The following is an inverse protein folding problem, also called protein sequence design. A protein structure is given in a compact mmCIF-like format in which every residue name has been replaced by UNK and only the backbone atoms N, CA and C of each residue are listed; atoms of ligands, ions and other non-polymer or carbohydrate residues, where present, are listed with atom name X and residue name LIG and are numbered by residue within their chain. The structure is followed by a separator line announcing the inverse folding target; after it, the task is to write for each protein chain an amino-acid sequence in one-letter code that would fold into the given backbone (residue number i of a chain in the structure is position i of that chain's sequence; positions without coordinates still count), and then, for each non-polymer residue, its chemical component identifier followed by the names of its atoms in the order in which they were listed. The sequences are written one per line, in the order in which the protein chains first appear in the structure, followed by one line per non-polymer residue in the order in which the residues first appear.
data_IF_982113635689
#
_entry.id   IF_982113635689
#
_cell.length_a   1.000
_cell.length_b   1.000
_cell.length_c   1.000
_cell.angle_alpha   90.00
_cell.angle_beta   90.00
_cell.angle_gamma   90.00
#
_symmetry.space_group_name_H-M   'P 1'
#
loop_
_entity.id
_entity.type
_entity.pdbx_description
1 polymer ?
#
# COMPACT_ATOMS: atom_id res chain seq x y z
N UNK A 1 -7.07 -16.74 -6.59
CA UNK A 1 -5.68 -16.41 -6.15
C UNK A 1 -5.02 -15.76 -6.88
N UNK A 2 -4.94 -16.32 -8.11
CA UNK A 2 -3.91 -15.95 -9.34
C UNK A 2 -3.84 -14.07 -9.80
N UNK A 3 -4.67 -13.54 -9.51
CA UNK A 3 -5.29 -11.81 -9.81
C UNK A 3 -4.39 -11.09 -8.54
N UNK A 4 -4.98 -11.95 -7.19
CA UNK A 4 -4.17 -11.27 -6.39
C UNK A 4 -2.88 -11.38 -5.89
N UNK A 5 -2.27 -12.59 -6.55
CA UNK A 5 -0.40 -12.41 -6.64
C UNK A 5 -0.06 -11.60 -7.64
N UNK A 6 -0.72 -11.92 -8.64
CA UNK A 6 -0.18 -10.81 -10.25
C UNK A 6 -0.43 -9.11 -9.37
N UNK A 7 -1.55 -9.05 -8.69
CA UNK A 7 -1.36 -7.42 -8.16
C UNK A 7 0.60 -7.37 -7.48
N UNK A 8 0.68 -8.09 -6.42
CA UNK A 8 1.88 -8.57 -5.70
C UNK A 8 2.97 -8.41 -6.61
N UNK A 9 3.29 -8.82 -7.45
CA UNK A 9 3.83 -9.30 -8.46
C UNK A 9 4.81 -8.06 -8.95
N UNK A 10 3.43 -7.61 -9.78
CA UNK A 10 3.72 -6.44 -10.47
C UNK A 10 4.26 -4.81 -9.52
N UNK A 11 3.99 -5.48 -8.35
CA UNK A 11 4.21 -3.90 -7.37
C UNK A 11 6.13 -4.55 -7.45
N UNK A 12 6.64 -5.97 -7.11
CA UNK A 12 7.88 -6.35 -6.74
C UNK A 12 8.48 -6.53 -8.13
N UNK A 13 8.22 -6.00 -9.08
CA UNK A 13 8.85 -5.98 -10.55
C UNK A 13 9.11 -4.50 -10.67
N UNK A 14 8.01 -3.70 -10.22
CA UNK A 14 8.69 -2.55 -10.01
C UNK A 14 10.14 -2.11 -9.21
N UNK A 15 9.84 -3.40 -8.17
CA UNK A 15 11.11 -2.85 -7.54
C UNK A 15 12.43 -3.65 -8.06
N UNK A 16 12.68 -4.00 -9.25
CA UNK A 16 13.58 -4.81 -10.12
C UNK A 16 13.48 -6.28 -9.66
N UNK A 17 12.36 -7.24 -8.65
CA UNK A 17 12.31 -8.39 -8.84
C UNK A 17 11.61 -9.22 -10.18
N UNK A 18 12.85 -9.76 -11.06
CA UNK A 18 13.11 -10.28 -12.03
C UNK A 18 11.28 -11.42 -11.93
N UNK A 19 10.67 -11.09 -13.51
CA UNK A 19 9.18 -11.51 -13.24
C UNK A 19 9.01 -11.50 -14.79
N UNK A 20 8.20 -12.44 -15.09
CA UNK A 20 7.22 -11.80 -16.21
C UNK A 20 6.14 -11.02 -16.62
N UNK A 21 5.85 -10.97 -14.99
CA UNK A 21 4.49 -9.19 -15.07
C UNK A 21 5.27 -7.94 -15.46
N UNK A 22 4.59 -7.35 -16.06
CA UNK A 22 5.17 -5.60 -16.52
C UNK A 22 5.17 -4.69 -14.73
N UNK A 23 6.04 -4.10 -14.55
CA UNK A 23 6.23 -3.21 -13.30
C UNK A 23 5.17 -2.36 -13.35
N UNK A 24 4.46 -2.18 -12.14
CA UNK A 24 3.84 -0.71 -11.57
C UNK A 24 4.51 0.57 -12.06
N UNK A 25 3.86 1.30 -12.77
CA UNK A 25 4.57 2.56 -13.12
C UNK A 25 4.28 3.91 -12.92
N UNK A 26 2.99 3.56 -12.45
CA UNK A 26 1.94 4.96 -12.35
C UNK A 26 1.10 5.18 -10.93
N UNK A 27 0.91 3.49 -10.29
CA UNK A 27 0.57 3.89 -8.54
C UNK A 27 1.97 3.90 -7.90
N UNK A 28 2.18 4.86 -6.78
CA UNK A 28 2.65 4.93 -6.43
C UNK A 28 3.19 3.65 -5.56
N UNK A 29 4.08 2.99 -5.61
CA UNK A 29 4.52 1.44 -4.30
C UNK A 29 4.98 2.08 -3.33
N UNK A 30 4.20 1.21 -1.98
CA UNK A 30 4.56 1.75 -0.71
C UNK A 30 5.14 0.63 -0.06
N UNK A 31 5.93 0.07 0.04
CA UNK A 31 6.86 -0.61 0.48
C UNK A 31 6.83 -1.68 1.25
N UNK A 32 6.00 -0.91 2.81
CA UNK A 32 6.15 -1.64 4.09
C UNK A 32 4.39 -2.18 4.00
N UNK A 33 3.62 -1.85 3.55
CA UNK A 33 2.43 -2.38 3.19
C UNK A 33 2.60 -3.49 2.20
N UNK A 34 3.10 -3.78 1.37
CA UNK A 34 3.72 -4.37 0.28
C UNK A 34 5.15 -5.57 1.33
N UNK A 35 5.49 -5.55 2.12
CA UNK A 35 5.82 -6.09 2.45
C UNK A 35 4.80 -6.95 3.56
N UNK A 36 4.44 -6.06 4.07
CA UNK A 36 3.68 -6.82 5.18
C UNK A 36 2.46 -7.87 4.75
N UNK A 37 2.24 -7.54 3.63
CA UNK A 37 0.78 -8.37 2.80
C UNK A 37 1.48 -9.44 2.12
N UNK A 38 2.75 -9.13 1.47
CA UNK A 38 3.72 -10.53 1.02
C UNK A 38 3.82 -11.40 2.01
N UNK A 39 3.77 -11.43 3.13
CA UNK A 39 3.84 -12.46 4.48
C UNK A 39 2.80 -13.33 4.62
N UNK A 40 1.63 -12.45 4.31
CA UNK A 40 0.15 -13.15 4.68
C UNK A 40 0.20 -14.04 3.02
N UNK A 41 0.07 -13.20 1.99
CA UNK A 41 -0.52 -14.01 0.72
C UNK A 41 0.83 -14.60 -0.16
N UNK A 42 2.07 -14.95 0.38
CA UNK A 42 3.35 -15.59 0.14
C UNK A 42 2.77 -17.02 0.39
N UNK A 43 2.09 -17.10 1.48
CA UNK A 43 1.87 -19.16 1.76
C UNK A 43 1.12 -19.96 0.11
N UNK A 44 0.48 -18.69 -0.59
CA UNK A 44 0.29 -19.41 -2.29
C UNK A 44 1.06 -18.82 -3.10
N UNK A 45 2.06 -18.82 -2.92
CA UNK A 45 3.46 -18.13 -3.95
C UNK A 45 5.03 -18.25 -3.37
N UNK A 46 5.39 -18.68 -3.00
CA UNK A 46 6.61 -19.13 -2.28
C UNK A 46 7.63 -18.68 -3.30
N UNK A 47 7.78 -18.68 -4.09
CA UNK A 47 8.18 -17.63 -5.36
C UNK A 47 8.34 -16.26 -4.91
N UNK A 48 7.24 -16.27 -4.85
CA UNK A 48 7.00 -13.91 -4.59
C UNK A 48 7.16 -13.53 -3.23
N UNK A 49 7.58 -14.63 -2.29
CA UNK A 49 7.96 -15.00 -0.65
C UNK A 49 9.60 -14.53 -0.83
N UNK A 50 9.91 -15.58 -1.31
CA UNK A 50 11.43 -15.92 -1.43
C UNK A 50 12.43 -14.75 -2.13
N UNK A 51 11.30 -14.29 -3.72
CA UNK A 51 11.87 -13.05 -4.10
C UNK A 51 12.42 -11.78 -3.40
N UNK A 52 10.70 -11.81 -2.49
CA UNK A 52 10.44 -10.31 -1.94
C UNK A 52 11.49 -10.35 -0.87
N UNK A 53 11.90 -11.59 -0.12
CA UNK A 53 12.83 -11.77 1.20
C UNK A 53 14.38 -11.40 0.70
N UNK A 54 14.46 -12.01 -0.55
CA UNK A 54 15.92 -11.56 -1.52
C UNK A 54 15.99 -10.33 -1.24
N UNK A 55 14.97 -9.70 -2.08
CA UNK A 55 14.97 -8.32 -2.16
C UNK A 55 15.20 -6.97 -1.07
N UNK A 56 14.33 -7.63 -0.04
CA UNK A 56 14.44 -7.23 1.30
C UNK A 56 15.61 -7.14 2.03
N UNK A 57 16.48 -8.26 1.83
CA UNK A 57 17.42 -8.87 2.53
C UNK A 57 18.59 -7.87 2.30
N UNK A 58 18.60 -7.00 0.64
CA UNK A 58 19.41 -6.37 0.15
C UNK A 58 19.52 -4.95 -0.18
N UNK A 59 18.28 -4.86 0.39
CA UNK A 59 17.73 -3.60 0.70
C UNK A 59 17.09 -3.09 1.59
N UNK A 60 17.51 -3.67 2.94
CA UNK A 60 17.10 -3.67 4.48
C UNK A 60 17.13 -1.80 4.94
N UNK A 61 18.21 -1.43 4.04
CA UNK A 61 18.69 0.25 4.58
C UNK A 61 17.38 1.25 3.94
N UNK A 62 16.51 0.35 2.68
CA UNK A 62 15.30 1.17 2.52
C UNK A 62 14.30 1.39 3.16
N UNK A 63 14.03 0.34 3.98
CA UNK A 63 12.86 -0.33 4.72
C UNK A 63 12.53 0.44 6.13
N UNK A 64 11.54 1.57 6.27
CA UNK A 64 11.02 1.84 7.57
C UNK A 64 10.71 0.80 8.44
N UNK A 65 11.80 0.03 9.47
CA UNK A 65 11.22 -1.08 10.48
C UNK A 65 9.88 -0.20 11.15
N UNK A 66 10.48 0.85 12.00
CA UNK A 66 9.26 1.35 12.80
C UNK A 66 7.77 1.71 12.25
N UNK A 67 7.60 1.75 11.03
CA UNK A 67 6.65 2.25 10.01
C UNK A 67 5.82 0.88 9.68
N UNK A 68 6.68 -0.28 9.30
CA UNK A 68 6.31 -1.81 9.01
C UNK A 68 5.78 -2.09 10.39
N UNK A 69 6.65 -2.28 11.43
CA UNK A 69 6.17 -2.65 12.30
C UNK A 69 5.00 -2.17 12.88
N UNK A 70 4.48 -0.98 12.76
CA UNK A 70 2.98 -0.80 13.18
C UNK A 70 1.78 -0.83 12.04
N UNK A 71 2.03 -1.48 10.56
CA UNK A 71 1.67 -1.45 9.37
C UNK A 71 1.36 -3.07 9.93
N UNK A 72 2.29 -3.89 10.16
CA UNK A 72 2.10 -5.64 10.73
C UNK A 72 1.29 -6.02 12.16
N UNK A 73 1.33 -4.83 12.89
CA UNK A 73 0.46 -4.63 13.74
C UNK A 73 -0.42 -4.68 13.41
N UNK A 74 -1.31 -3.90 12.20
CA UNK A 74 -2.81 -3.87 11.82
C UNK A 74 -2.81 -5.73 11.11
N UNK A 75 -2.26 -5.89 10.65
CA UNK A 75 -2.29 -6.88 9.75
C UNK A 75 -2.11 -8.21 10.81
N UNK A 76 -2.26 -8.31 12.16
CA UNK A 76 -1.84 -9.25 12.88
C UNK A 76 -3.21 -8.99 13.64
N UNK A 77 -3.29 -8.11 14.25
CA UNK A 77 -4.79 -7.73 14.86
C UNK A 77 -5.85 -8.15 13.77
N UNK A 78 -5.51 -8.24 12.90
CA UNK A 78 -6.94 -8.21 12.02
C UNK A 78 -7.47 -9.89 11.81
N UNK A 79 -5.79 -10.79 11.98
CA UNK A 79 -5.82 -12.37 12.23
C UNK A 79 -6.50 -13.01 13.92
N UNK A 80 -6.20 -11.94 14.65
CA UNK A 80 -6.60 -12.41 15.97
C UNK A 80 -7.86 -13.02 15.93
N UNK A 81 -8.90 -12.58 14.96
CA UNK A 81 -10.54 -12.43 15.09
C UNK A 81 -10.31 -14.33 15.36
N UNK A 82 -9.78 -15.41 14.74
CA UNK A 82 -9.55 -16.55 14.97
C UNK A 82 -8.35 -17.55 15.91
N UNK A 83 -8.65 -17.70 16.97
CA UNK A 83 -7.39 -18.06 17.67
C UNK A 83 -6.16 -18.15 17.74
N UNK A 84 -5.50 -17.62 18.98
CA UNK A 84 -4.29 -17.52 19.08
C UNK A 84 -2.88 -17.95 18.38
N UNK A 85 -2.95 -18.77 17.52
CA UNK A 85 -2.31 -19.68 16.83
C UNK A 85 -1.54 -19.26 15.29
N UNK A 86 -2.13 -18.43 14.87
CA UNK A 86 -1.28 -17.85 13.58
C UNK A 86 -0.90 -16.28 13.46
N UNK A 87 -0.41 -16.14 14.37
CA UNK A 87 1.09 -14.77 14.30
C UNK A 87 2.06 -15.37 13.83
N UNK A 88 1.90 -14.33 12.47
CA UNK A 88 3.03 -14.74 11.06
C UNK A 88 4.49 -14.40 11.96
N UNK A 89 5.86 -15.05 12.13
CA UNK A 89 7.22 -14.20 12.64
C UNK A 89 7.45 -13.39 11.71
N UNK A 90 7.73 -12.25 12.83
CA UNK A 90 8.33 -11.35 11.34
C UNK A 90 9.98 -12.11 10.93
N UNK A 91 9.73 -11.81 9.61
CA UNK A 91 10.64 -12.08 8.89
C UNK A 91 12.34 -12.71 9.17
N UNK A 92 12.62 -12.41 10.62
CA UNK A 92 13.62 -13.19 10.78
C UNK A 92 13.83 -14.38 11.01
N UNK A 93 12.50 -14.96 11.53
CA UNK A 93 12.44 -16.12 12.14
C UNK A 93 11.51 -17.54 11.29
N UNK A 94 11.30 -17.12 10.50
CA UNK A 94 9.74 -18.11 10.09
C UNK A 94 10.34 -19.36 9.10
N UNK A 95 11.46 -20.26 8.78
CA UNK A 95 12.39 -20.65 7.15
C UNK A 95 13.27 -21.39 8.16
N UNK A 96 12.43 -23.33 8.06
CA UNK A 96 13.29 -23.68 8.70
C UNK A 96 14.50 -24.30 8.00
N UNK A 97 16.26 -23.99 8.51
CA UNK A 97 17.45 -24.15 7.99
C UNK A 97 18.28 -23.29 8.67
N UNK A 98 19.59 -23.95 8.67
CA UNK A 98 20.18 -23.01 9.20
C UNK A 98 20.86 -21.82 8.36
N UNK A 99 21.54 -20.65 9.10
CA UNK A 99 21.62 -19.23 8.23
C UNK A 99 22.72 -19.71 6.99
N UNK A 100 23.34 -20.66 7.52
CA UNK A 100 24.40 -21.00 6.49
C UNK A 100 24.19 -21.46 5.13
N UNK A 101 23.41 -22.86 5.67
CA UNK A 101 22.49 -23.14 4.22
C UNK A 101 21.81 -22.11 3.56
N UNK A 102 20.95 -20.94 4.36
CA UNK A 102 20.16 -19.95 3.40
C UNK A 102 21.51 -19.24 2.60
N UNK A 103 22.22 -18.68 3.42
CA UNK A 103 23.38 -17.72 2.60
C UNK A 103 24.04 -18.79 1.25
N UNK A 104 24.15 -20.46 1.31
CA UNK A 104 24.28 -21.05 0.15
C UNK A 104 23.67 -20.58 -0.74
N UNK A 105 22.06 -21.70 -0.56
CA UNK A 105 21.10 -21.61 -1.48
C UNK A 105 20.66 -20.14 -2.33
N UNK A 106 20.70 -19.30 -1.45
CA UNK A 106 20.39 -17.81 -1.98
C UNK A 106 21.88 -17.16 -2.93
N UNK A 107 22.94 -17.70 -2.76
CA UNK A 107 23.83 -17.12 -3.21
C UNK A 107 23.48 -17.94 -4.81
N UNK A 108 23.12 -18.91 -4.76
CA UNK A 108 22.54 -19.57 -6.40
C UNK A 108 21.68 -19.07 -7.35
N UNK A 109 20.80 -18.17 -6.24
CA UNK A 109 19.69 -17.75 -7.18
C UNK A 109 19.86 -15.72 -7.06
N UNK A 110 20.67 -15.45 -6.23
CA UNK A 110 21.30 -14.03 -6.07
C UNK A 110 21.40 -13.35 -7.76
N UNK A 111 21.96 -13.71 -9.32
CA UNK A 111 21.84 -13.27 -10.25
C UNK A 111 20.19 -12.78 -10.68
N UNK A 112 19.38 -12.86 -9.87
CA UNK A 112 17.73 -12.30 -10.44
C UNK A 112 17.32 -11.31 -9.61
N UNK A 113 17.65 -10.47 -9.06
CA UNK A 113 17.73 -9.44 -8.76
C UNK A 113 18.42 -8.10 -9.50
N UNK A 114 17.89 -7.22 -10.43
CA UNK A 114 18.71 -6.52 -10.60
C UNK A 114 18.49 -5.27 -9.96
N UNK A 115 19.75 -4.17 -10.01
CA UNK A 115 19.95 -3.15 -9.41
C UNK A 115 18.60 -2.23 -9.61
N UNK A 116 18.28 -2.21 -8.01
CA UNK A 116 17.07 -1.20 -7.89
C UNK A 116 17.19 0.28 -8.62
N UNK A 117 17.02 0.22 -9.66
CA UNK A 117 17.64 2.28 -10.21
C UNK A 117 15.62 2.98 -9.80
N UNK A 118 15.92 4.05 -9.18
CA UNK A 118 14.68 4.74 -9.07
C UNK A 118 14.38 5.18 -10.33
N UNK A 119 13.38 4.58 -11.75
CA UNK A 119 13.27 5.23 -12.36
C UNK A 119 11.57 5.50 -12.71
N UNK A 120 11.01 4.81 -12.17
CA UNK A 120 9.16 4.98 -12.61
C UNK A 120 8.61 5.97 -11.76
N UNK A 121 7.57 6.87 -12.17
CA UNK A 121 6.90 7.54 -11.31
C UNK A 121 6.24 6.90 -9.78
N UNK A 122 5.82 5.27 -10.11
CA UNK A 122 5.55 5.00 -9.05
C UNK A 122 6.90 4.82 -7.64
N UNK A 123 7.85 5.65 -8.11
CA UNK A 123 9.15 5.22 -6.59
C UNK A 123 9.41 6.53 -6.15
N UNK A 124 8.17 7.18 -6.38
CA UNK A 124 8.53 8.78 -5.79
C UNK A 124 8.61 8.34 -3.97
N UNK A 125 8.73 7.61 -3.48
CA UNK A 125 8.40 6.96 -2.09
C UNK A 125 9.85 7.27 -2.08
N UNK A 126 10.51 6.52 -2.38
CA UNK A 126 12.09 5.81 -2.75
C UNK A 126 12.74 6.98 -2.81
N UNK A 127 12.34 7.73 -4.06
CA UNK A 127 12.97 9.17 -4.34
C UNK A 127 13.08 10.42 -3.34
N UNK A 128 11.97 10.25 -2.10
CA UNK A 128 11.54 11.58 -1.27
C UNK A 128 12.71 10.78 -0.17
N UNK A 129 12.53 9.60 -0.08
CA UNK A 129 13.40 8.59 1.14
C UNK A 129 15.27 8.69 1.18
N UNK A 130 15.57 8.84 -0.51
CA UNK A 130 16.68 9.33 -1.22
C UNK A 130 17.39 10.45 -0.66
N UNK A 131 16.36 11.37 -0.26
CA UNK A 131 16.37 13.08 -0.21
C UNK A 131 16.46 13.50 0.85
N UNK A 132 15.54 12.87 1.46
CA UNK A 132 14.66 13.52 2.74
C UNK A 132 15.19 11.95 4.05
N UNK A 133 16.19 11.08 4.09
CA UNK A 133 16.68 10.05 4.41
C UNK A 133 14.75 9.17 4.86
N UNK A 134 15.30 7.91 5.01
CA UNK A 134 14.37 7.10 5.60
C UNK A 134 13.45 7.48 7.44
N UNK A 135 12.67 8.53 7.15
CA UNK A 135 11.70 8.90 7.97
C UNK A 135 10.40 9.45 7.81
N UNK A 136 9.81 9.74 8.71
CA UNK A 136 8.59 10.34 8.63
C UNK A 136 8.31 11.77 7.94
N UNK A 137 9.27 12.05 7.50
CA UNK A 137 9.69 14.12 6.86
C UNK A 137 9.63 13.06 5.78
N UNK A 138 10.08 12.38 5.19
CA UNK A 138 10.06 11.89 3.38
C UNK A 138 8.48 11.38 3.63
N UNK A 139 7.84 10.36 4.41
CA UNK A 139 6.11 10.08 4.02
C UNK A 139 5.27 11.00 4.30
N UNK A 140 5.32 12.36 5.19
CA UNK A 140 4.60 13.57 5.00
C UNK A 140 4.71 14.37 4.04
N UNK A 141 5.93 14.64 3.65
CA UNK A 141 6.08 14.52 2.25
C UNK A 141 5.48 14.34 1.04
N UNK A 142 5.59 12.86 1.18
CA UNK A 142 4.61 12.27 -0.16
C UNK A 142 2.90 12.56 -0.24
N UNK A 143 2.61 12.69 1.29
CA UNK A 143 1.35 12.98 1.36
C UNK A 143 0.94 14.26 1.15
N UNK A 144 1.65 15.16 1.59
CA UNK A 144 0.94 16.32 0.93
C UNK A 144 2.03 16.89 -0.37
N UNK A 145 2.22 16.03 -1.39
CA UNK A 145 2.19 16.50 -2.70
C UNK A 145 0.85 15.46 -3.35
N UNK A 146 0.31 15.07 -2.69
CA UNK A 146 -0.59 14.34 -3.49
C UNK A 146 -2.10 14.60 -2.89
N UNK A 147 -2.35 14.93 -1.38
CA UNK A 147 -3.48 15.54 -0.85
C UNK A 147 -3.12 17.06 -0.92
N UNK A 148 -4.50 17.60 -0.83
CA UNK A 148 -4.25 19.63 -0.46
C UNK A 148 -3.79 19.34 0.65
N UNK A 149 -3.76 18.96 1.41
CA UNK A 149 -3.84 18.78 3.09
C UNK A 149 -4.14 18.15 4.27
N UNK A 150 -3.89 18.25 5.29
CA UNK A 150 -4.32 17.74 6.27
C UNK A 150 -3.85 18.11 7.92
N UNK A 151 -4.81 17.83 9.01
CA UNK A 151 -4.20 17.95 10.52
C UNK A 151 -3.46 16.79 10.45
N UNK A 152 -2.36 17.12 11.84
CA UNK A 152 -1.80 16.33 12.00
C UNK A 152 -2.21 14.25 12.14
N UNK A 153 -3.30 14.56 12.47
CA UNK A 153 -3.96 13.45 12.93
C UNK A 153 -4.21 12.44 11.72
N UNK A 154 -5.25 13.10 10.79
CA UNK A 154 -5.07 12.33 9.33
C UNK A 154 -4.17 12.34 8.68
N UNK A 155 -3.17 12.80 8.80
CA UNK A 155 -2.15 12.47 7.96
C UNK A 155 -1.16 11.23 8.55
N UNK A 156 -0.85 11.50 10.10
CA UNK A 156 0.10 10.81 10.73
C UNK A 156 -0.80 9.37 10.43
N UNK A 157 -2.25 9.04 10.73
CA UNK A 157 -3.30 7.48 10.38
C UNK A 157 -2.75 7.61 8.88
N UNK A 158 -3.18 8.04 7.81
CA UNK A 158 -2.31 7.29 6.51
C UNK A 158 -1.26 7.19 6.55
N UNK A 159 -0.12 8.03 6.63
CA UNK A 159 0.82 7.48 6.73
C UNK A 159 1.49 6.36 7.67
N UNK A 160 0.86 6.21 8.61
CA UNK A 160 0.74 5.27 9.36
C UNK A 160 2.57 5.49 10.54
N UNK A 161 2.19 6.64 10.93
CA UNK A 161 3.34 6.96 11.68
C UNK A 161 2.68 7.65 13.27
N UNK A 162 3.49 7.86 13.90
CA UNK A 162 3.23 8.92 15.30
C UNK A 162 2.82 10.20 14.61
N UNK A 163 1.52 10.14 15.34
CA UNK A 163 0.97 11.60 15.52
C UNK A 163 1.89 13.05 15.86
N UNK A 164 2.18 12.36 17.07
CA UNK A 164 3.45 13.87 17.95
C UNK A 164 4.45 14.10 16.93
N UNK A 165 4.92 12.90 16.40
CA UNK A 165 6.43 13.23 15.42
C UNK A 165 5.98 13.87 14.35
N UNK A 166 4.47 13.72 13.55
CA UNK A 166 3.83 14.02 12.40
C UNK A 166 3.78 15.47 12.56
N UNK A 167 3.19 16.07 13.90
CA UNK A 167 2.96 17.22 14.40
C UNK A 167 3.80 18.14 14.60
N UNK A 168 5.25 17.44 15.40
CA UNK A 168 6.20 18.27 15.39
C UNK A 168 7.15 18.35 13.75
N UNK A 169 6.75 17.46 13.25
CA UNK A 169 7.51 18.05 11.65
C UNK A 169 6.77 19.17 11.26
N UNK A 170 5.64 19.05 10.90
CA UNK A 170 4.44 19.96 10.41
C UNK A 170 5.10 21.18 10.94
N UNK A 171 4.93 21.16 12.56
CA UNK A 171 5.23 22.87 13.28
C UNK A 171 7.03 23.38 13.21
N UNK A 172 7.41 22.51 12.74
CA UNK A 172 9.02 23.24 12.21
C UNK A 172 8.32 23.92 10.93
N UNK A 173 8.15 22.85 10.03
CA UNK A 173 7.87 23.27 8.86
C UNK A 173 6.86 24.49 8.18
N UNK A 174 6.18 24.55 9.31
CA UNK A 174 5.11 25.59 9.33
C UNK A 174 6.43 26.95 9.54
N UNK A 175 7.16 26.76 10.78
CA UNK A 175 8.00 28.09 11.06
C UNK A 175 9.25 28.11 10.03
N UNK A 176 8.96 27.21 9.09
CA UNK A 176 10.39 27.39 7.84
C UNK A 176 9.60 27.89 6.71
N UNK A 177 8.40 27.76 6.92
CA UNK A 177 7.94 28.29 5.33
C UNK A 177 7.56 27.33 4.35
N UNK A 178 8.01 25.98 4.77
CA UNK A 178 7.53 24.55 3.98
C UNK A 178 5.99 24.70 3.70
N UNK A 179 5.22 24.42 5.05
CA UNK A 179 4.03 24.59 4.80
C UNK A 179 3.10 26.10 5.54
N UNK A 180 2.29 26.01 4.99
CA UNK A 180 1.24 26.69 5.63
C UNK A 180 0.32 25.99 6.83
N UNK A 181 -0.06 26.61 7.74
CA UNK A 181 -0.79 26.23 8.62
C UNK A 181 -2.07 26.64 8.49
N UNK A 182 -3.28 26.32 8.23
CA UNK A 182 -4.64 27.08 7.88
C UNK A 182 -5.28 27.29 9.52
N UNK A 183 -5.41 29.00 9.44
CA UNK A 183 -6.33 29.40 10.81
C UNK A 183 -7.83 28.40 10.83
N UNK A 184 -7.86 28.72 12.42
CA UNK A 184 -9.61 28.51 12.69
C UNK A 184 -10.26 29.10 11.72
N UNK A 185 -11.27 28.85 10.80
CA UNK A 185 -12.44 29.20 9.77
C UNK A 185 -13.42 30.11 10.73
N UNK A 186 -13.78 31.18 10.43
CA UNK A 186 -15.09 31.50 11.72
C UNK A 186 -16.64 30.91 11.85
N UNK A 187 -16.52 29.48 11.08
CA UNK A 187 -17.88 29.29 11.03
C UNK A 187 -18.25 27.74 11.27
N UNK A 188 -17.17 27.34 12.35
CA UNK A 188 -17.09 26.28 13.06
C UNK A 188 -17.00 24.41 12.14
N UNK A 189 -17.46 24.45 10.90
CA UNK A 189 -16.81 23.62 9.79
C UNK A 189 -15.71 23.19 9.57
N UNK A 190 -14.76 22.49 10.35
CA UNK A 190 -13.43 21.82 10.41
C UNK A 190 -12.73 22.32 9.38
N UNK A 191 -11.92 22.77 9.14
CA UNK A 191 -10.24 22.53 9.26
C UNK A 191 -9.33 22.98 10.23
N UNK A 192 -9.53 22.56 11.36
CA UNK A 192 -8.76 22.99 12.64
C UNK A 192 -7.50 22.22 12.22
N UNK A 193 -6.31 23.29 12.36
CA UNK A 193 -4.98 23.11 12.31
C UNK A 193 -4.65 22.06 10.60
N UNK A 194 -5.42 22.67 9.49
CA UNK A 194 -4.97 21.98 8.53
C UNK A 194 -3.44 22.26 8.53
N UNK A 195 -2.37 21.46 7.77
CA UNK A 195 -1.52 21.91 6.60
C UNK A 195 -1.24 21.68 5.29
N UNK A 196 -0.71 22.51 4.66
CA UNK A 196 -0.65 22.39 3.48
C UNK A 196 0.78 23.08 2.45
N UNK A 197 1.24 21.78 2.14
CA UNK A 197 2.39 22.26 1.42
C UNK A 197 2.79 23.62 0.06
N UNK A 198 3.66 24.37 0.69
CA UNK A 198 3.63 25.72 -0.11
C UNK A 198 4.57 25.21 -1.01
N UNK A 199 4.00 26.01 -2.56
CA UNK A 199 5.18 25.82 -3.52
C UNK A 199 4.77 24.57 -3.90
N UNK A 200 3.91 24.11 -3.95
CA UNK A 200 3.59 22.33 -4.54
C UNK A 200 4.08 22.00 -6.05
N UNK A 201 3.89 23.13 -6.63
CA UNK A 201 4.13 22.73 -8.30
C UNK A 201 5.65 23.04 -8.33
N UNK A 202 6.84 23.54 -7.70
CA UNK A 202 8.46 23.53 -7.46
C UNK A 202 8.78 22.38 -7.16
N UNK A 203 7.92 21.32 -6.14
CA UNK A 203 8.19 19.95 -6.33
C UNK A 203 8.02 18.87 -7.38
N UNK A 204 6.89 19.52 -8.43
CA UNK A 204 6.21 19.12 -9.50
C UNK A 204 7.27 18.90 -10.47
N UNK A 205 8.27 20.10 -10.59
CA UNK A 205 9.36 20.84 -11.46
C UNK A 205 10.64 19.85 -11.29
N UNK A 206 10.91 19.65 -9.95
CA UNK A 206 12.06 18.47 -9.14
C UNK A 206 11.81 17.51 -9.82
N UNK A 207 10.69 16.49 -9.61
CA UNK A 207 10.41 15.18 -9.89
C UNK A 207 9.77 15.02 -11.27
N UNK A 208 10.13 16.26 -12.31
CA UNK A 208 10.05 15.86 -13.22
C UNK A 208 7.81 15.77 -13.48
N UNK A 209 7.26 15.95 -12.85
CA UNK A 209 5.76 15.54 -12.74
C UNK A 209 4.87 16.55 -13.55
N UNK A 210 5.49 18.12 -14.07
CA UNK A 210 4.86 18.94 -14.20
C UNK A 210 4.39 18.69 -15.68
N UNK A 211 2.74 18.48 -16.28
CA UNK A 211 2.62 18.49 -17.54
C UNK A 211 2.76 19.89 -18.32
N UNK A 212 3.34 19.58 -19.42
CA UNK A 212 4.24 20.86 -20.16
C UNK A 212 3.23 21.56 -20.99
N UNK A 213 1.99 20.67 -21.24
CA UNK A 213 0.93 21.02 -22.15
C UNK A 213 0.18 22.17 -20.99
N UNK A 214 -0.65 21.84 -19.82
CA UNK A 214 -1.10 22.09 -18.76
C UNK A 214 -0.49 23.50 -17.84
N UNK A 215 1.20 22.79 -17.61
CA UNK A 215 1.78 23.30 -16.35
C UNK A 215 0.86 23.32 -15.64
N UNK A 216 0.11 21.76 -15.03
CA UNK A 216 -0.07 21.59 -13.72
C UNK A 216 0.86 20.43 -13.25
N UNK A 217 1.04 19.88 -12.29
CA UNK A 217 1.37 18.98 -11.90
C UNK A 217 0.77 18.04 -11.69
N UNK A 218 1.29 16.73 -12.52
CA UNK A 218 0.43 15.35 -12.53
C UNK A 218 1.20 14.27 -11.83
N UNK A 219 1.37 14.35 -10.52
CA UNK A 219 1.89 13.60 -9.32
C UNK A 219 1.44 12.41 -9.57
N UNK A 220 2.25 10.94 -9.48
CA UNK A 220 1.49 9.13 -9.81
C UNK A 220 0.31 9.38 -8.42
N UNK A 221 -0.49 8.55 -9.21
CA UNK A 221 -1.64 8.64 -7.78
C UNK A 221 -1.33 8.00 -6.54
N UNK A 222 -1.61 8.49 -5.29
CA UNK A 222 -1.23 7.63 -4.27
C UNK A 222 -2.51 6.73 -4.06
N UNK A 223 -2.37 5.34 -4.56
CA UNK A 223 -3.77 4.34 -3.80
C UNK A 223 -3.04 4.12 -2.49
N UNK A 224 -4.33 3.96 -1.82
CA UNK A 224 -4.16 3.38 -0.49
C UNK A 224 -3.89 2.02 -0.33
N UNK A 225 -2.44 1.51 -0.63
CA UNK A 225 -1.82 0.15 -0.67
C UNK A 225 -2.41 -0.07 0.57
N UNK A 226 -2.16 0.17 2.23
CA UNK A 226 -1.98 -0.52 3.51
C UNK A 226 -3.40 -0.90 2.82
N UNK A 227 -4.73 -0.14 2.84
CA UNK A 227 -5.93 -0.52 3.07
C UNK A 227 -6.31 -1.75 2.04
N UNK A 228 -5.75 -1.49 0.82
CA UNK A 228 -6.03 -2.66 -0.21
C UNK A 228 -5.06 -3.56 0.40
N UNK A 229 -4.13 -3.91 0.28
CA UNK A 229 -3.30 -4.89 0.64
C UNK A 229 -3.82 -5.90 2.06
N UNK A 230 -4.92 -4.90 2.96
CA UNK A 230 -5.51 -5.49 4.23
C UNK A 230 -6.48 -6.20 3.63
N UNK A 231 -7.32 -5.62 2.62
CA UNK A 231 -8.41 -6.24 2.22
C UNK A 231 -8.35 -7.61 0.92
N UNK A 232 -7.01 -7.58 0.33
CA UNK A 232 -7.01 -8.24 -0.17
C UNK A 232 -6.42 -9.94 0.63
N UNK A 233 -5.87 -9.25 1.39
CA UNK A 233 -5.55 -10.42 2.75
C UNK A 233 -6.45 -11.48 3.03
N UNK A 234 -7.79 -10.30 3.39
CA UNK A 234 -8.92 -10.95 4.23
C UNK A 234 -9.53 -11.73 3.19
N UNK A 235 -9.35 -11.28 1.79
CA UNK A 235 -10.01 -11.59 0.56
C UNK A 235 -9.04 -13.50 0.22
N UNK A 236 -8.17 -13.44 0.70
CA UNK A 236 -7.08 -14.56 -0.11
C UNK A 236 -7.06 -15.24 0.92
N UNK A 237 -7.45 -15.18 2.36
CA UNK A 237 -7.70 -15.79 3.98
C UNK A 237 -9.06 -16.38 3.82
N UNK A 238 -10.08 -15.36 3.43
CA UNK A 238 -11.71 -16.15 3.05
C UNK A 238 -11.73 -17.53 1.68
N UNK A 239 -10.96 -17.18 0.96
CA UNK A 239 -10.89 -17.54 -0.50
C UNK A 239 -9.27 -19.01 -0.07
N UNK A 240 -9.14 -19.15 0.99
CA UNK A 240 -8.43 -20.02 1.42
C UNK A 240 -9.31 -21.55 2.34
N UNK A 241 -10.03 -20.39 2.77
CA UNK A 241 -11.17 -21.73 4.14
C UNK A 241 -11.84 -22.45 3.22
N UNK A 242 -11.55 -23.83 3.41
CA UNK A 242 -12.64 -24.12 2.68
C UNK A 242 -14.46 -24.65 3.61
N UNK A 243 -14.37 -24.04 4.69
CA UNK A 243 -16.34 -24.03 5.03
C UNK A 243 -16.24 -22.61 4.90
N UNK A 244 -15.65 -21.64 4.17
CA UNK A 244 -16.79 -20.36 3.74
C UNK A 244 -16.85 -20.83 2.41
N UNK A 245 -15.62 -20.80 1.36
CA UNK A 245 -15.82 -21.30 0.06
C UNK A 245 -16.70 -21.93 -0.39
N UNK A 246 -17.46 -23.14 0.47
CA UNK A 246 -18.57 -24.22 -0.27
C UNK A 246 -19.58 -23.32 0.36
N UNK A 247 -20.01 -22.16 1.03
CA UNK A 247 -21.19 -21.66 1.32
C UNK A 247 -21.46 -20.10 1.10
N UNK A 248 -22.20 -20.05 0.27
CA UNK A 248 -22.39 -18.34 -0.41
C UNK A 248 -23.15 -17.39 0.33
N UNK A 249 -23.87 -17.89 1.32
CA UNK A 249 -24.39 -17.46 2.74
C UNK A 249 -23.08 -16.63 3.29
N UNK A 250 -21.86 -17.70 4.00
CA UNK A 250 -21.55 -17.18 4.30
C UNK A 250 -20.05 -16.18 3.96
N UNK A 251 -19.88 -16.40 2.69
CA UNK A 251 -18.92 -15.66 1.80
C UNK A 251 -19.76 -14.35 1.49
N UNK A 252 -21.24 -14.61 1.28
CA UNK A 252 -22.06 -13.14 1.37
C UNK A 252 -22.11 -12.63 2.53
N UNK A 253 -21.98 -12.67 3.98
CA UNK A 253 -21.75 -12.26 5.19
C UNK A 253 -20.55 -11.64 5.41
N UNK A 254 -19.05 -12.51 5.22
CA UNK A 254 -17.73 -11.92 5.14
C UNK A 254 -17.80 -10.83 4.09
N UNK A 255 -18.54 -10.91 2.88
CA UNK A 255 -17.94 -9.26 1.68
C UNK A 255 -18.65 -8.20 2.45
N UNK A 256 -19.75 -8.23 3.35
CA UNK A 256 -20.31 -7.07 3.78
C UNK A 256 -19.22 -6.53 4.53
N UNK A 257 -18.54 -7.12 5.17
CA UNK A 257 -17.58 -6.41 6.31
C UNK A 257 -16.23 -5.95 5.63
N UNK A 258 -15.89 -6.43 4.53
CA UNK A 258 -14.91 -6.22 3.88
C UNK A 258 -15.40 -5.00 2.55
N UNK A 259 -16.79 -5.04 2.61
CA UNK A 259 -17.41 -3.73 1.44
C UNK A 259 -16.90 -2.79 1.47
N UNK A 260 -16.61 -1.92 2.53
CA UNK A 260 -16.23 -0.72 3.19
C UNK A 260 -14.69 -0.18 2.04
N UNK A 261 -14.09 -0.91 2.48
CA UNK A 261 -13.03 -0.80 1.76
C UNK A 261 -12.49 -1.14 0.48
N UNK A 262 -13.36 -2.13 -0.17
CA UNK A 262 -13.60 -2.51 -1.45
C UNK A 262 -14.34 -1.29 -2.26
N UNK A 263 -15.82 -1.10 -1.81
CA UNK A 263 -16.41 0.49 -2.22
C UNK A 263 -15.11 1.50 -2.44
N UNK A 264 -14.72 1.60 -1.36
CA UNK A 264 -13.43 2.90 -1.84
C UNK A 264 -12.11 2.93 -2.79
N UNK A 265 -12.24 1.21 -3.06
CA UNK A 265 -11.21 0.88 -4.18
C UNK A 265 -11.88 0.84 -5.17
N UNK A 266 -13.27 0.66 -5.75
CA UNK A 266 -13.87 0.52 -6.77
C UNK A 266 -14.27 1.64 -6.96
N UNK A 267 -14.58 2.96 -6.53
CA UNK A 267 -14.76 4.33 -6.53
C UNK A 267 -13.42 4.99 -7.26
N UNK A 268 -12.28 4.81 -6.80
CA UNK A 268 -11.06 5.18 -7.39
C UNK A 268 -10.64 4.38 -8.39
N UNK A 269 -11.56 3.41 -8.75
CA UNK A 269 -11.15 2.27 -10.17
C UNK A 269 -11.96 2.38 -11.04
N UNK A 270 -13.31 3.54 -10.71
CA UNK A 270 -14.61 3.88 -11.67
C UNK A 270 -15.23 2.47 -11.65
N UNK A 271 -15.34 1.65 -10.76
CA UNK A 271 -16.09 0.36 -10.90
C UNK A 271 -17.00 0.46 -9.66
N UNK A 272 -18.20 0.47 -9.96
CA UNK A 272 -19.63 -0.01 -9.14
C UNK A 272 -19.46 -1.23 -8.07
N UNK A 273 -19.01 -0.71 -7.38
CA UNK A 273 -19.03 -2.18 -6.19
C UNK A 273 -20.81 -2.49 -5.61
N UNK A 274 -21.42 -3.22 -5.78
CA UNK A 274 -23.14 -3.66 -5.33
C UNK A 274 -22.84 -3.19 -3.92
N UNK A 275 -23.41 -2.22 -3.69
CA UNK A 275 -24.36 -2.01 -1.73
C UNK A 275 -25.12 -3.56 -1.70
N UNK A 276 -24.54 -3.47 -0.22
CA UNK A 276 -25.10 -4.57 0.28
C UNK A 276 -26.33 -4.19 1.24
N UNK A 277 -26.72 -3.80 0.81
CA UNK A 277 -28.39 -2.85 0.86
C UNK A 277 -29.12 -3.31 0.42
N UNK A 278 -29.02 -3.75 -1.09
CA UNK A 278 -29.69 -4.16 -2.46
C UNK A 278 -30.06 -6.14 -2.47
N UNK A 279 -29.29 -6.81 -1.38
CA UNK A 279 -29.45 -8.28 -1.54
C UNK A 279 -29.39 -8.85 -0.43
N UNK A 280 -30.30 -9.41 -0.59
CA UNK A 280 -30.42 -11.04 0.80
C UNK A 280 -29.88 -11.67 1.14
N UNK A 281 -29.38 -12.30 2.16
CA UNK A 281 -28.46 -12.95 2.33
C UNK A 281 -27.52 -13.80 1.39
N UNK A 282 -27.67 -14.57 0.94
CA UNK A 282 -26.69 -15.12 -0.42
C UNK A 282 -26.42 -14.83 -1.84
N UNK A 283 -27.85 -13.81 -1.75
CA UNK A 283 -27.58 -13.05 -3.18
C UNK A 283 -26.89 -11.86 -3.72
N UNK A 284 -26.26 -11.70 -2.25
CA UNK A 284 -24.87 -10.77 -2.69
C UNK A 284 -23.54 -10.91 -3.09
N UNK A 285 -23.40 -12.73 -2.98
CA UNK A 285 -22.02 -13.51 -3.24
C UNK A 285 -21.47 -12.67 -4.67
N UNK A 286 -22.84 -13.09 -5.70
CA UNK A 286 -22.28 -13.30 -7.32
C UNK A 286 -22.22 -11.76 -7.49
N UNK A 287 -22.89 -10.85 -7.22
CA UNK A 287 -22.49 -9.60 -7.63
C UNK A 287 -21.09 -8.57 -7.02
N UNK A 288 -21.25 -9.13 -5.88
CA UNK A 288 -19.95 -8.83 -5.08
C UNK A 288 -18.72 -9.23 -5.82
N UNK A 289 -18.39 -10.64 -5.81
CA UNK A 289 -17.37 -11.50 -6.51
C UNK A 289 -17.36 -10.90 -7.44
N UNK A 290 -17.94 -10.51 -8.50
CA UNK A 290 -17.80 -9.94 -10.14
C UNK A 290 -17.31 -8.42 -9.72
N UNK A 291 -17.65 -7.68 -8.76
CA UNK A 291 -17.08 -6.65 -8.16
C UNK A 291 -15.81 -6.11 -8.11
N UNK A 292 -15.55 -7.90 -7.32
CA UNK A 292 -13.94 -8.15 -6.60
C UNK A 292 -12.45 -8.35 -8.29
N UNK A 293 -13.54 -8.88 -9.18
CA UNK A 293 -12.96 -9.59 -9.94
C UNK A 293 -12.50 -8.43 -10.69
N UNK A 294 -13.21 -7.82 -10.95
CA UNK A 294 -13.19 -6.10 -11.68
C UNK A 294 -12.06 -5.62 -10.95
N UNK A 295 -12.13 -5.31 -10.17
CA UNK A 295 -11.19 -4.52 -9.11
C UNK A 295 -9.10 -5.14 -8.82
N UNK A 296 -9.75 -6.78 -9.20
CA UNK A 296 -8.13 -7.11 -8.97
C UNK A 296 -7.97 -7.11 -10.27
N UNK A 297 -8.62 -6.77 -11.42
CA UNK A 297 -8.06 -7.00 -13.14
C UNK A 297 -7.71 -5.36 -13.18
N UNK A 298 -8.33 -4.45 -12.44
CA UNK A 298 -8.04 -2.83 -12.44
C UNK A 298 -6.61 -2.56 -11.65
N UNK A 299 -6.39 -3.19 -10.20
CA UNK A 299 -5.31 -3.23 -9.82
C UNK A 299 -4.32 -3.76 -10.78
N UNK A 300 -4.23 -4.98 -11.08
CA UNK A 300 -3.20 -5.82 -12.26
C UNK A 300 -3.10 -5.27 -13.87
N UNK A 301 -3.65 -3.95 -14.03
CA UNK A 301 -4.00 -3.45 -15.51
C UNK A 301 -3.01 -2.52 -15.38
N UNK A 302 -2.04 -2.48 -16.54
CA UNK A 302 -0.95 -1.76 -17.04
C UNK A 302 -1.06 -0.58 -17.10
N UNK A 303 -2.50 -0.16 -17.02
CA UNK A 303 -3.27 1.50 -17.83
C UNK A 303 -4.22 1.83 -16.56
N UNK A 304 -3.55 2.98 -16.27
CA UNK A 304 -5.45 3.46 -16.01
C UNK A 304 -6.08 3.89 -17.12
N UNK A 305 -7.34 3.43 -16.63
CA UNK A 305 -8.14 4.07 -17.67
C UNK A 305 -8.27 5.33 -18.26
N UNK A 306 -7.66 5.83 -18.72
CA UNK A 306 -7.81 7.33 -19.11
C UNK A 306 -9.35 7.95 -19.03
N UNK A 307 -9.25 9.09 -18.40
CA UNK A 307 -10.38 10.17 -18.09
C UNK A 307 -11.21 10.50 -19.73
#
# INVERSE_FOLDING_TARGET
MDGLLRVHWKQWSALGVASQILPEENRIIDLEPLIASTQAIGAHDRRLLLSATEWIERNDARVNHSRLHRIQRMFSMQRQGDGEENALPVVAETVPGSVQERRSQYRRQSEKIADFFVRYPSHLQFRLRGLLGITASADVLLYLLIFDGGNSNAIAEEICHDQKNVYRILEQWAKTGIVKKAGKRKDGASSLHAYHLIGKQRWGDIFEYIDVSTQKCNYPNLHNWRRTFLALDRLAEALSDSRLTGDEYLMSTHFRDIHPIFDAIGTEGKIDVPSPKRFQGSEYFAPFALAMIRIVEWLSSPKIPSD
#
